data_IF_080638914364
#
_entry.id   IF_080638914364
#
_cell.length_a   1.000
_cell.length_b   1.000
_cell.length_c   1.000
_cell.angle_alpha   90.00
_cell.angle_beta   90.00
_cell.angle_gamma   90.00
#
_symmetry.space_group_name_H-M   'P 1'
#
loop_
_entity.id
_entity.type
_entity.pdbx_description
1 polymer ?
#
# COMPACT_ATOMS: atom_id res chain seq x y z
N UNK A 1 0.20 -17.22 12.37
CA UNK A 1 0.89 -16.61 11.09
C UNK A 1 0.88 -15.86 10.64
N UNK A 2 2.03 -15.39 10.05
CA UNK A 2 2.32 -14.12 9.35
C UNK A 2 1.95 -14.09 7.48
N UNK A 3 2.19 -12.74 7.17
CA UNK A 3 1.86 -12.70 5.82
C UNK A 3 3.52 -11.82 5.34
N UNK A 4 4.34 -11.77 5.54
CA UNK A 4 5.62 -10.76 5.55
C UNK A 4 5.37 -10.13 3.49
N UNK A 5 5.65 -8.62 4.07
CA UNK A 5 6.10 -7.88 2.80
C UNK A 5 7.41 -7.65 3.01
N UNK A 6 8.28 -8.63 1.97
CA UNK A 6 9.99 -7.89 1.87
C UNK A 6 10.15 -7.25 0.89
N UNK A 7 11.56 -6.63 1.16
CA UNK A 7 12.45 -5.92 -0.15
C UNK A 7 13.43 -5.92 -0.39
N UNK A 8 14.10 -6.52 -0.92
CA UNK A 8 15.75 -6.87 -1.32
C UNK A 8 16.02 -7.57 0.04
N UNK A 9 15.20 -8.52 0.32
CA UNK A 9 15.41 -9.95 1.69
C UNK A 9 15.15 -9.17 3.25
N UNK A 10 14.16 -8.03 3.34
CA UNK A 10 14.59 -7.38 4.49
C UNK A 10 12.70 -7.04 4.60
N UNK A 11 12.36 -7.55 5.66
CA UNK A 11 10.71 -7.13 6.14
C UNK A 11 10.48 -6.15 6.52
N UNK A 12 9.78 -5.25 5.53
CA UNK A 12 9.30 -3.93 5.81
C UNK A 12 7.56 -3.79 6.27
N UNK A 13 7.15 -5.20 6.68
CA UNK A 13 6.10 -5.24 7.36
C UNK A 13 5.65 -6.62 7.31
N UNK A 14 5.61 -7.25 8.75
CA UNK A 14 4.95 -8.27 8.89
C UNK A 14 3.56 -8.47 9.69
N UNK A 15 2.95 -8.58 8.32
CA UNK A 15 1.30 -8.46 8.70
C UNK A 15 0.69 -9.79 9.04
N UNK A 16 -0.05 -9.81 9.99
CA UNK A 16 -1.10 -10.88 10.39
C UNK A 16 -1.30 -11.38 8.45
N UNK A 17 -1.30 -13.08 8.92
CA UNK A 17 -2.19 -13.58 7.54
C UNK A 17 -3.29 -12.89 7.05
N UNK A 18 -4.52 -12.69 7.77
CA UNK A 18 -5.45 -12.22 7.21
C UNK A 18 -5.11 -10.86 6.82
N UNK A 19 -4.91 -9.69 7.48
CA UNK A 19 -5.12 -8.51 6.80
C UNK A 19 -4.04 -8.67 5.72
N UNK A 20 -2.57 -9.15 5.68
CA UNK A 20 -1.73 -8.79 4.82
C UNK A 20 -2.40 -9.97 3.43
N UNK A 21 -2.64 -10.51 3.69
CA UNK A 21 -3.68 -11.09 1.92
C UNK A 21 -4.87 -10.72 1.87
N UNK A 22 -5.86 -9.96 3.19
CA UNK A 22 -6.75 -8.94 2.16
C UNK A 22 -6.28 -7.70 1.69
N UNK A 23 -4.55 -7.33 2.32
CA UNK A 23 -4.50 -6.29 1.79
C UNK A 23 -3.50 -6.63 0.40
N UNK A 24 -3.06 -7.84 0.26
CA UNK A 24 -2.40 -8.18 -1.42
C UNK A 24 -3.52 -8.52 -2.39
N UNK A 25 -4.56 -8.88 -2.31
CA UNK A 25 -5.49 -9.18 -2.94
C UNK A 25 -6.51 -7.41 -3.57
N UNK A 26 -6.44 -6.59 -2.22
CA UNK A 26 -7.40 -5.50 -3.11
C UNK A 26 -6.29 -4.91 -3.59
N UNK A 27 -4.95 -4.57 -3.46
CA UNK A 27 -3.77 -3.87 -3.87
C UNK A 27 -3.62 -4.50 -5.52
N UNK A 28 -4.03 -5.88 -5.79
CA UNK A 28 -3.98 -6.27 -7.14
C UNK A 28 -5.39 -6.20 -7.82
N UNK A 29 -6.41 -6.14 -7.25
CA UNK A 29 -7.58 -5.66 -7.96
C UNK A 29 -7.40 -4.10 -8.11
N UNK A 30 -7.09 -3.18 -7.39
CA UNK A 30 -7.28 -1.91 -7.57
C UNK A 30 -5.80 -1.65 -8.87
N UNK A 31 -4.40 -2.50 -9.08
CA UNK A 31 -3.62 -2.30 -10.27
C UNK A 31 -4.22 -2.78 -11.43
N UNK A 32 -4.79 -3.67 -11.24
CA UNK A 32 -5.62 -4.54 -12.54
C UNK A 32 -6.76 -3.28 -13.09
N UNK A 33 -7.14 -2.86 -12.35
CA UNK A 33 -8.17 -1.77 -12.72
C UNK A 33 -7.48 -0.07 -13.30
N UNK A 34 -6.24 -0.42 -12.80
CA UNK A 34 -5.64 0.90 -12.95
C UNK A 34 -4.90 0.43 -14.94
N UNK A 35 -4.92 -0.82 -14.77
CA UNK A 35 -3.47 -1.26 -15.81
C UNK A 35 -2.68 -1.24 -15.80
N UNK A 36 -1.86 -1.86 -14.25
CA UNK A 36 -0.53 -1.41 -13.86
C UNK A 36 -0.71 -3.06 -12.76
N UNK A 37 0.95 -3.26 -13.06
CA UNK A 37 1.42 -4.42 -12.07
C UNK A 37 1.52 -3.71 -10.77
N UNK A 38 0.92 -4.56 -9.13
CA UNK A 38 0.70 -3.64 -8.19
C UNK A 38 2.06 -3.80 -7.35
N UNK A 39 3.22 -4.31 -8.03
CA UNK A 39 4.14 -4.78 -7.09
C UNK A 39 4.48 -5.68 -6.27
N UNK A 40 3.55 -6.19 -5.92
CA UNK A 40 3.25 -7.45 -5.13
C UNK A 40 3.55 -8.67 -5.53
N UNK A 41 4.61 -9.33 -5.42
CA UNK A 41 5.27 -10.83 -6.14
C UNK A 41 4.64 -11.77 -4.85
N UNK A 42 4.26 -12.83 -5.44
CA UNK A 42 4.44 -13.80 -3.94
C UNK A 42 5.79 -14.70 -3.87
N UNK A 43 6.27 -14.63 -2.23
CA UNK A 43 7.03 -15.15 -2.42
C UNK A 43 7.16 -16.15 -1.63
N UNK A 44 8.67 -17.65 -1.50
CA UNK A 44 8.22 -18.41 -0.50
C UNK A 44 7.81 -18.71 0.44
N UNK A 45 7.98 -17.80 1.29
CA UNK A 45 7.23 -17.44 2.79
C UNK A 45 6.00 -17.58 3.11
N UNK A 46 5.17 -17.46 1.91
CA UNK A 46 3.74 -17.15 2.24
C UNK A 46 2.97 -15.50 2.26
N UNK A 47 3.81 -15.00 1.48
CA UNK A 47 3.98 -13.42 1.62
C UNK A 47 4.01 -12.71 0.64
N UNK A 48 4.42 -11.75 0.50
CA UNK A 48 5.40 -11.06 -1.21
C UNK A 48 6.74 -10.37 -1.15
N UNK A 49 7.32 -10.21 -1.78
CA UNK A 49 8.04 -9.75 -2.36
C UNK A 49 7.90 -8.68 -2.88
N UNK A 50 8.36 -7.00 -2.35
CA UNK A 50 7.98 -5.82 -2.98
C UNK A 50 8.43 -5.38 -4.10
N UNK A 51 8.32 -5.28 -5.34
CA UNK A 51 9.16 -4.50 -6.07
C UNK A 51 8.79 -2.92 -6.19
N UNK A 52 9.72 -2.75 -5.85
CA UNK A 52 10.10 -1.02 -5.18
C UNK A 52 9.40 -0.03 -6.61
N UNK A 53 9.71 -0.39 -7.86
CA UNK A 53 9.42 0.53 -8.97
C UNK A 53 8.08 0.42 -9.12
N UNK A 54 7.62 -1.01 -9.12
CA UNK A 54 6.08 -1.30 -9.79
C UNK A 54 5.23 -0.80 -8.69
N UNK A 55 5.95 -0.47 -7.50
CA UNK A 55 5.28 -0.52 -6.42
C UNK A 55 4.75 0.93 -6.23
N UNK A 56 5.64 1.83 -6.35
CA UNK A 56 5.85 3.13 -6.29
C UNK A 56 5.29 3.17 -7.76
N UNK A 57 5.31 3.01 -8.80
CA UNK A 57 4.22 3.62 -9.95
C UNK A 57 2.89 3.52 -9.71
N UNK A 58 1.85 2.04 -8.63
CA UNK A 58 1.12 1.69 -8.69
C UNK A 58 0.44 2.58 -7.51
N UNK A 59 1.49 2.74 -6.75
CA UNK A 59 0.69 4.03 -4.96
C UNK A 59 0.46 5.20 -6.05
N UNK A 60 1.08 5.40 -6.59
CA UNK A 60 0.84 6.73 -7.34
C UNK A 60 -0.25 6.52 -8.74
N UNK A 61 -0.44 6.05 -8.88
CA UNK A 61 -1.99 5.81 -10.19
C UNK A 61 -3.48 5.94 -9.01
N UNK A 62 -3.29 4.59 -7.61
CA UNK A 62 -3.82 4.91 -7.01
C UNK A 62 -4.25 6.23 -5.98
N UNK A 63 -3.19 7.15 -5.80
CA UNK A 63 -3.86 8.05 -5.32
C UNK A 63 -3.87 9.00 -6.69
N UNK A 64 -3.32 9.48 -7.33
CA UNK A 64 -3.97 9.83 -8.61
C UNK A 64 -5.34 9.62 -9.15
N UNK A 65 -5.82 8.77 -9.08
CA UNK A 65 -7.30 8.10 -8.83
C UNK A 65 -8.15 8.43 -7.47
N UNK A 66 -7.31 7.96 -6.48
CA UNK A 66 -7.98 8.73 -5.08
C UNK A 66 -8.36 10.20 -5.08
N UNK A 67 -7.11 11.06 -5.50
CA UNK A 67 -7.40 12.57 -5.64
C UNK A 67 -8.62 13.14 -6.31
N UNK A 68 -9.28 12.39 -7.84
CA UNK A 68 -9.82 12.91 -8.67
C UNK A 68 -11.28 12.01 -8.16
N UNK A 69 -11.34 11.05 -7.40
CA UNK A 69 -12.59 10.20 -7.04
C UNK A 69 -13.56 11.68 -6.32
N UNK A 70 -14.50 11.92 -7.33
CA UNK A 70 -16.01 12.67 -6.76
C UNK A 70 -16.75 11.88 -5.98
N UNK A 71 -16.75 10.59 -5.82
CA UNK A 71 -17.66 10.10 -5.40
C UNK A 71 -17.19 9.52 -3.78
N UNK A 72 -17.84 9.49 -2.80
CA UNK A 72 -17.53 8.98 -1.34
C UNK A 72 -17.13 7.60 -1.56
N UNK A 73 -17.90 6.98 -2.06
CA UNK A 73 -18.17 5.58 -1.81
C UNK A 73 -16.26 4.64 -2.78
N UNK A 74 -16.04 5.63 -3.97
CA UNK A 74 -15.09 5.28 -4.78
C UNK A 74 -13.73 5.60 -3.90
N UNK A 75 -13.71 6.70 -3.29
CA UNK A 75 -12.78 7.45 -2.24
C UNK A 75 -12.79 6.54 -1.30
N UNK A 76 -13.86 5.97 -0.71
CA UNK A 76 -13.59 5.03 0.75
C UNK A 76 -12.78 4.06 0.55
N UNK A 77 -13.36 3.07 -0.66
CA UNK A 77 -12.64 1.86 -1.46
C UNK A 77 -11.09 1.97 -1.49
N UNK A 78 -10.70 3.08 -2.27
CA UNK A 78 -9.44 3.64 -2.55
C UNK A 78 -8.47 3.79 -1.42
N UNK A 79 -9.22 4.58 -0.38
CA UNK A 79 -8.76 5.06 0.97
C UNK A 79 -8.22 3.71 1.29
N UNK A 80 -8.79 2.41 1.65
CA UNK A 80 -8.38 1.06 2.44
C UNK A 80 -7.75 0.73 2.00
N UNK A 81 -6.87 0.98 0.69
CA UNK A 81 -5.96 0.42 -0.01
C UNK A 81 -4.58 1.33 -0.05
N UNK A 82 -4.91 2.58 -0.75
CA UNK A 82 -4.02 3.71 -0.48
C UNK A 82 -3.14 4.01 0.94
N UNK A 83 -3.69 4.34 2.42
CA UNK A 83 -3.16 4.31 3.55
C UNK A 83 -2.32 3.09 3.84
N UNK A 84 -2.57 1.85 3.52
CA UNK A 84 -1.41 0.70 3.76
C UNK A 84 -0.22 0.85 3.00
N UNK A 85 -0.99 1.23 1.65
CA UNK A 85 0.25 1.35 0.29
C UNK A 85 0.93 2.69 0.39
N UNK A 86 0.69 4.16 1.35
CA UNK A 86 1.64 4.94 1.50
C UNK A 86 2.29 4.43 2.58
N UNK A 87 1.95 3.81 3.61
CA UNK A 87 3.15 3.52 4.44
C UNK A 87 4.42 2.88 4.08
N UNK A 88 3.78 1.54 3.25
CA UNK A 88 4.58 0.11 2.51
C UNK A 88 5.66 1.19 1.64
N UNK A 89 5.18 2.34 1.01
CA UNK A 89 5.80 2.97 -0.20
C UNK A 89 6.87 3.27 0.22
N UNK A 90 6.95 4.02 2.22
CA UNK A 90 8.07 4.85 2.63
C UNK A 90 8.99 3.84 3.08
N UNK A 91 8.49 2.11 3.67
CA UNK A 91 9.52 1.63 4.22
C UNK A 91 10.56 0.69 2.96
N UNK A 92 10.32 1.03 1.92
CA UNK A 92 10.52 0.66 0.30
C UNK A 92 11.51 1.56 0.16
N UNK A 93 11.46 2.88 0.34
CA UNK A 93 12.29 4.14 0.50
C UNK A 93 11.59 4.88 -0.83
N UNK A 94 10.44 4.32 -1.45
CA UNK A 94 9.26 5.34 -2.19
C UNK A 94 9.21 6.63 -1.39
N UNK A 95 8.66 8.18 -2.28
CA UNK A 95 7.83 9.31 -2.08
C UNK A 95 6.69 9.36 -2.65
N UNK A 96 5.92 10.01 -1.72
CA UNK A 96 4.52 10.63 -3.11
C UNK A 96 4.30 11.71 -2.62
N UNK A 97 4.41 12.78 -3.40
CA UNK A 97 3.76 14.07 -3.34
C UNK A 97 2.28 14.18 -2.94
N UNK A 98 1.79 14.22 -2.38
CA UNK A 98 0.57 14.33 -1.80
C UNK A 98 -0.03 15.94 -2.00
N UNK A 99 -1.42 16.12 -2.60
CA UNK A 99 -1.75 18.00 -2.22
C UNK A 99 -2.02 17.90 -1.22
N UNK A 100 -1.79 18.92 -0.24
CA UNK A 100 -1.93 19.42 0.89
C UNK A 100 -3.15 19.19 1.52
N UNK A 101 -4.27 19.09 0.98
CA UNK A 101 -5.81 19.10 1.25
C UNK A 101 -5.82 17.69 1.82
N UNK A 102 -4.94 16.33 0.89
CA UNK A 102 -5.32 14.84 1.06
C UNK A 102 -4.46 14.82 1.80
N UNK A 103 -3.22 15.19 2.08
CA UNK A 103 -1.92 15.13 3.37
C UNK A 103 -2.63 15.11 4.20
N UNK A 104 -3.39 16.37 5.11
CA UNK A 104 -4.11 16.18 5.71
C UNK A 104 -5.06 15.88 5.79
N UNK A 105 -5.52 15.53 4.81
CA UNK A 105 -6.71 14.35 5.45
C UNK A 105 -6.79 12.93 5.78
N UNK A 106 -5.46 12.25 5.06
CA UNK A 106 -5.17 11.04 5.49
C UNK A 106 -4.19 11.12 6.83
N UNK A 107 -3.39 12.10 7.00
CA UNK A 107 -1.99 12.06 8.15
C UNK A 107 -2.82 10.96 9.00
N UNK A 108 -3.77 11.29 10.15
CA UNK A 108 -3.96 10.85 10.79
C UNK A 108 -4.37 9.09 11.34
N UNK A 109 -4.78 8.78 10.18
CA UNK A 109 -5.25 7.40 9.83
C UNK A 109 -4.02 6.70 9.20
N UNK A 110 -2.98 7.71 8.08
CA UNK A 110 -1.69 6.49 8.03
C UNK A 110 -0.30 6.96 9.27
N UNK A 111 -0.86 8.02 9.99
CA UNK A 111 0.00 7.61 11.40
C UNK A 111 -0.28 6.25 12.01
N UNK A 112 -1.61 5.74 12.07
CA UNK A 112 -2.20 5.11 13.00
C UNK A 112 -1.82 3.71 12.33
N UNK A 113 -2.08 3.93 10.83
CA UNK A 113 -1.62 2.63 9.60
C UNK A 113 0.05 2.13 10.20
N UNK A 114 1.07 3.48 10.11
CA UNK A 114 2.58 2.67 10.49
C UNK A 114 2.52 2.76 11.88
N UNK A 115 1.91 2.82 12.92
CA UNK A 115 1.81 1.81 13.98
C UNK A 115 1.04 0.41 14.24
N UNK A 116 0.59 0.27 12.93
CA UNK A 116 -0.46 -0.86 13.55
C UNK A 116 0.17 -1.98 12.32
N UNK A 117 1.09 -1.53 11.68
CA UNK A 117 2.03 -2.69 10.43
C UNK A 117 3.18 -2.41 10.88
N UNK A 118 3.19 -3.08 11.84
CA UNK A 118 5.13 -3.86 12.38
C UNK A 118 5.46 -3.83 11.34
N UNK A 119 7.33 -3.75 10.72
CA UNK A 119 8.05 -3.78 11.67
C UNK A 119 9.06 -2.52 10.92
N UNK A 120 9.57 -1.29 11.38
CA UNK A 120 10.91 -1.01 11.37
C UNK A 120 11.98 -1.39 12.93
N UNK A 121 13.15 -1.87 12.82
CA UNK A 121 13.67 -1.91 13.93
C UNK A 121 13.34 -1.00 15.10
#
# INVERSE_FOLDING_TARGET
MSHPFDVDGRTVWDAGSSSGRLYEDMARAAADSLGLASGLLANDQGGCDVDPVAFQRFATGLYDLYARAGNPVLSGMLRAVLVPSLVLLERTGGELVLRPADEEALRAERATAARSMGTED
#
